data_IF_015228944055
#
_entry.id   IF_015228944055
#
_cell.length_a   1.000
_cell.length_b   1.000
_cell.length_c   1.000
_cell.angle_alpha   90.00
_cell.angle_beta   90.00
_cell.angle_gamma   90.00
#
_symmetry.space_group_name_H-M   'P 1'
#
loop_
_entity.id
_entity.type
_entity.pdbx_description
1 polymer ?
#
# COMPACT_ATOMS: atom_id res chain seq x y z
N UNK A 1 -8.79 -34.67 29.44
CA UNK A 1 -9.07 -33.22 29.08
C UNK A 1 -7.47 -32.72 28.15
N UNK A 2 -7.20 -32.95 26.80
CA UNK A 2 -6.01 -32.33 26.18
C UNK A 2 -6.15 -30.93 26.22
N UNK A 3 -5.06 -30.51 26.51
CA UNK A 3 -4.40 -28.88 27.38
C UNK A 3 -5.00 -27.82 26.13
N UNK A 4 -5.80 -27.31 25.89
CA UNK A 4 -5.98 -26.33 24.73
C UNK A 4 -5.08 -25.14 24.26
N UNK A 5 -3.85 -25.32 25.48
CA UNK A 5 -3.07 -24.16 25.19
C UNK A 5 -1.96 -24.42 23.98
N UNK A 6 -1.88 -25.71 23.89
CA UNK A 6 -0.51 -26.62 23.05
C UNK A 6 -1.23 -26.46 21.47
N UNK A 7 -2.59 -25.99 20.93
CA UNK A 7 -2.41 -26.20 20.15
C UNK A 7 -2.88 -24.21 19.38
N UNK A 8 -2.50 -23.38 20.11
CA UNK A 8 -2.39 -21.87 20.12
C UNK A 8 -0.65 -21.41 19.57
N UNK A 9 -0.17 -22.41 20.30
CA UNK A 9 1.36 -22.50 19.75
C UNK A 9 1.71 -22.87 18.11
N UNK A 10 0.85 -23.38 17.44
CA UNK A 10 1.10 -23.92 16.66
C UNK A 10 0.50 -23.16 15.45
N UNK A 11 -0.61 -22.27 15.87
CA UNK A 11 -1.30 -21.25 14.40
C UNK A 11 -0.26 -20.55 14.27
N UNK A 12 0.38 -19.58 14.34
CA UNK A 12 1.18 -18.56 14.10
C UNK A 12 2.34 -19.48 13.40
N UNK A 13 2.71 -20.32 13.24
CA UNK A 13 4.03 -20.96 12.61
C UNK A 13 3.63 -21.39 11.38
N UNK A 14 2.54 -22.50 11.25
CA UNK A 14 1.62 -22.14 9.79
C UNK A 14 1.15 -20.98 8.97
N UNK A 15 0.54 -19.81 9.32
CA UNK A 15 0.58 -18.61 8.90
C UNK A 15 2.07 -17.99 8.52
N UNK A 16 2.88 -18.20 8.64
CA UNK A 16 4.24 -17.51 8.62
C UNK A 16 4.38 -18.98 7.76
N UNK A 17 4.25 -20.19 7.82
CA UNK A 17 4.74 -21.05 6.66
C UNK A 17 4.36 -20.80 5.43
N UNK A 18 2.87 -20.24 5.20
CA UNK A 18 1.90 -19.66 4.43
C UNK A 18 2.62 -18.21 3.69
N UNK A 19 3.20 -17.58 4.50
CA UNK A 19 3.29 -16.08 4.38
C UNK A 19 4.73 -16.36 3.47
N UNK A 20 5.79 -17.23 3.97
CA UNK A 20 6.71 -17.75 3.57
C UNK A 20 6.71 -18.45 2.22
N UNK A 21 5.91 -19.23 1.93
CA UNK A 21 5.72 -19.95 0.63
C UNK A 21 5.02 -19.14 -0.15
N UNK A 22 4.30 -18.25 0.17
CA UNK A 22 3.79 -17.10 -0.66
C UNK A 22 4.78 -16.36 -1.15
N UNK A 23 5.32 -15.53 -0.51
CA UNK A 23 6.36 -15.05 -0.72
C UNK A 23 7.77 -15.60 -1.60
N UNK A 24 7.94 -16.90 -1.28
CA UNK A 24 9.08 -17.83 -2.24
C UNK A 24 8.21 -17.39 -3.79
N UNK A 25 7.03 -17.86 -4.14
CA UNK A 25 6.88 -17.55 -5.15
C UNK A 25 6.14 -16.40 -5.67
N UNK A 26 5.94 -15.14 -5.14
CA UNK A 26 5.74 -13.95 -5.65
C UNK A 26 7.38 -13.72 -6.29
N UNK A 27 8.21 -13.97 -5.65
CA UNK A 27 9.38 -13.90 -5.54
C UNK A 27 9.73 -14.83 -7.14
N UNK A 28 9.46 -15.70 -7.25
CA UNK A 28 9.68 -16.60 -8.39
C UNK A 28 9.04 -16.21 -9.89
N UNK A 29 7.74 -15.92 -9.47
CA UNK A 29 6.56 -15.14 -10.57
C UNK A 29 6.93 -13.76 -10.88
N UNK A 30 7.17 -13.20 -10.28
CA UNK A 30 8.03 -11.37 -10.41
C UNK A 30 9.59 -11.41 -11.53
N UNK A 31 9.50 -12.93 -11.81
CA UNK A 31 11.46 -13.13 -11.68
C UNK A 31 12.21 -12.30 -11.23
N UNK A 32 13.18 -12.73 -10.70
CA UNK A 32 14.42 -11.80 -9.66
C UNK A 32 14.38 -10.41 -10.70
N UNK A 33 14.12 -9.66 -11.07
CA UNK A 33 13.73 -8.30 -11.87
C UNK A 33 13.80 -7.00 -10.81
N UNK A 34 14.37 -6.52 -10.17
CA UNK A 34 14.48 -5.37 -9.52
C UNK A 34 14.30 -4.34 -10.24
N UNK A 35 12.71 -3.74 -9.51
CA UNK A 35 12.44 -2.55 -10.37
C UNK A 35 13.32 -1.65 -10.35
N UNK A 36 13.20 -1.04 -11.69
CA UNK A 36 14.36 0.03 -12.00
C UNK A 36 13.47 1.62 -11.38
N UNK A 37 14.31 2.64 -11.15
CA UNK A 37 13.75 3.46 -9.94
C UNK A 37 13.06 3.88 -10.82
N UNK A 38 12.65 3.97 -11.86
CA UNK A 38 11.10 4.80 -13.32
C UNK A 38 9.90 3.61 -12.72
N UNK A 39 10.25 2.79 -12.75
CA UNK A 39 8.77 1.61 -11.98
C UNK A 39 8.57 1.84 -10.68
N UNK A 40 9.60 2.11 -9.78
CA UNK A 40 9.38 2.11 -8.30
C UNK A 40 8.27 3.49 -8.27
N UNK A 41 9.42 5.01 -8.88
CA UNK A 41 8.54 5.87 -8.81
C UNK A 41 6.74 5.68 -9.31
N UNK A 42 6.50 5.30 -10.49
CA UNK A 42 5.30 4.85 -10.97
C UNK A 42 4.48 4.24 -9.78
N UNK A 43 4.97 3.21 -9.14
CA UNK A 43 4.04 2.11 -8.80
C UNK A 43 3.81 2.94 -7.53
N UNK A 44 4.94 3.84 -6.62
CA UNK A 44 4.69 4.61 -5.85
C UNK A 44 3.37 6.12 -6.13
N UNK A 45 3.72 6.44 -7.34
CA UNK A 45 2.56 7.23 -7.85
C UNK A 45 1.35 6.74 -8.05
N UNK A 46 1.01 5.77 -8.05
CA UNK A 46 -0.25 5.16 -8.36
C UNK A 46 -0.70 4.70 -6.95
N UNK A 47 0.08 3.79 -6.48
CA UNK A 47 -0.61 3.97 -4.24
C UNK A 47 -0.94 5.30 -3.77
N UNK A 48 0.12 6.29 -4.14
CA UNK A 48 -0.57 7.53 -3.60
C UNK A 48 -1.85 7.51 -3.84
N UNK A 49 -1.53 7.93 -5.38
CA UNK A 49 -3.42 8.55 -5.70
C UNK A 49 -4.72 7.30 -5.51
N UNK A 50 -4.73 5.56 -5.27
CA UNK A 50 -5.29 4.77 -4.67
C UNK A 50 -5.48 5.51 -2.93
N UNK A 51 -4.29 5.60 -2.34
CA UNK A 51 -4.65 6.12 -1.35
C UNK A 51 -5.56 7.38 -0.71
N UNK A 52 -5.12 8.35 -2.04
CA UNK A 52 -5.59 9.71 -1.83
C UNK A 52 -7.47 9.54 -2.21
N UNK A 53 -7.93 8.41 -3.10
CA UNK A 53 -9.25 7.80 -3.34
C UNK A 53 -9.79 7.68 -2.01
N UNK A 54 -9.15 6.73 -1.21
CA UNK A 54 -10.08 6.15 0.18
C UNK A 54 -9.63 7.08 0.69
N UNK A 55 -8.87 8.29 1.09
CA UNK A 55 -9.26 9.20 2.24
C UNK A 55 -10.20 9.66 1.64
N UNK A 56 -10.40 10.14 0.20
CA UNK A 56 -11.51 10.76 -0.20
C UNK A 56 -12.99 9.74 0.74
N UNK A 57 -13.23 9.01 0.07
CA UNK A 57 -14.25 8.43 0.00
C UNK A 57 -14.68 8.23 1.92
N UNK A 58 -13.66 8.52 2.86
CA UNK A 58 -13.07 8.31 4.13
C UNK A 58 -13.82 9.55 4.83
N UNK A 59 -13.08 10.54 4.41
CA UNK A 59 -13.61 12.59 4.51
C UNK A 59 -15.26 12.43 4.20
N UNK A 60 -15.62 11.93 3.34
CA UNK A 60 -17.22 11.95 2.19
C UNK A 60 -18.33 11.27 3.15
N UNK A 61 -17.56 9.88 3.92
CA UNK A 61 -18.26 9.03 5.40
C UNK A 61 -18.62 9.79 6.70
N UNK A 62 -17.47 10.16 6.88
CA UNK A 62 -17.19 10.82 8.49
C UNK A 62 -18.36 11.79 8.38
N UNK A 63 -18.77 11.52 9.77
CA UNK A 63 -20.59 12.29 10.48
C UNK A 63 -19.89 12.84 11.91
N UNK A 64 -19.38 11.95 12.49
CA UNK A 64 -18.57 12.39 13.49
C UNK A 64 -17.59 13.64 13.74
N UNK A 65 -18.39 14.29 14.51
CA UNK A 65 -16.89 15.81 14.71
C UNK A 65 -16.24 15.73 15.07
N UNK A 66 -15.41 15.02 16.18
CA UNK A 66 -14.15 14.76 16.23
C UNK A 66 -13.16 13.75 15.77
N UNK A 67 -14.13 13.17 14.48
CA UNK A 67 -13.40 12.77 13.86
C UNK A 67 -13.21 13.33 12.43
N UNK A 68 -13.79 14.64 12.16
CA UNK A 68 -13.41 15.53 10.84
C UNK A 68 -12.41 15.60 10.42
N UNK A 69 -11.80 16.31 11.40
CA UNK A 69 -10.01 17.08 11.52
C UNK A 69 -9.23 16.22 11.25
N UNK A 70 -9.26 14.97 12.17
CA UNK A 70 -8.81 14.04 11.31
C UNK A 70 -8.87 13.60 10.05
N UNK A 71 -10.01 13.35 9.51
CA UNK A 71 -10.68 13.13 7.92
C UNK A 71 -9.63 14.03 6.96
N UNK A 72 -9.91 15.52 7.38
CA UNK A 72 -8.75 16.91 6.37
C UNK A 72 -7.84 16.54 6.76
N UNK A 73 -7.22 16.03 7.89
CA UNK A 73 -5.47 16.01 7.76
C UNK A 73 -5.34 14.85 6.66
N UNK A 74 -6.09 13.80 6.74
CA UNK A 74 -5.44 12.41 6.23
C UNK A 74 -5.68 12.81 4.39
N UNK A 75 -6.92 13.39 4.57
CA UNK A 75 -7.18 13.47 2.79
C UNK A 75 -6.11 14.94 2.32
N UNK A 76 -5.51 15.25 3.14
CA UNK A 76 -4.63 16.14 2.69
C UNK A 76 -3.17 15.91 2.49
N UNK A 77 -2.86 15.35 3.69
CA UNK A 77 -1.58 14.22 3.64
C UNK A 77 -1.61 13.42 2.01
N UNK A 78 -2.21 12.62 2.13
CA UNK A 78 -2.23 11.96 0.79
C UNK A 78 -2.36 12.56 -0.82
N UNK A 79 -3.50 13.73 -0.43
CA UNK A 79 -2.96 14.86 -1.69
C UNK A 79 -1.54 14.99 -1.82
N UNK A 80 -0.96 15.68 -0.61
CA UNK A 80 0.71 15.83 -0.86
C UNK A 80 1.40 14.99 -0.96
N UNK A 81 1.29 13.94 -0.69
CA UNK A 81 2.65 12.26 -0.99
C UNK A 81 2.19 11.85 -2.64
N UNK A 82 0.70 11.87 -3.41
CA UNK A 82 0.39 12.24 -4.83
C UNK A 82 1.55 12.79 -5.66
N UNK A 83 1.17 14.40 -5.30
CA UNK A 83 1.72 15.80 -5.97
C UNK A 83 3.43 15.36 -5.64
N UNK A 84 4.01 15.14 -4.15
CA UNK A 84 5.34 14.41 -4.35
C UNK A 84 5.84 13.69 -5.36
N UNK A 85 4.98 12.53 -5.56
CA UNK A 85 5.56 11.43 -6.74
C UNK A 85 5.58 11.93 -7.84
N UNK A 86 4.23 12.75 -8.04
CA UNK A 86 4.26 13.35 -9.29
C UNK A 86 5.30 14.06 -9.75
N UNK A 87 5.38 15.03 -9.21
CA UNK A 87 6.86 16.18 -9.43
C UNK A 87 8.07 15.07 -9.11
N UNK A 88 7.74 14.38 -8.91
CA UNK A 88 9.50 13.02 -9.43
C UNK A 88 9.69 11.98 -10.11
N UNK A 89 8.22 12.09 -10.21
CA UNK A 89 8.19 11.21 -12.11
C UNK A 89 8.15 12.48 -13.16
N UNK A 90 7.43 13.99 -12.71
CA UNK A 90 8.19 14.81 -14.05
C UNK A 90 9.58 14.79 -14.23
N UNK A 91 9.92 15.25 -13.24
CA UNK A 91 11.39 15.47 -12.93
C UNK A 91 12.32 14.81 -13.73
N UNK A 92 12.52 13.02 -13.63
CA UNK A 92 12.35 12.09 -14.52
C UNK A 92 12.56 11.93 -16.04
N UNK A 93 11.30 12.82 -16.19
CA UNK A 93 10.92 12.45 -17.76
C UNK A 93 10.07 11.32 -18.17
N UNK A 94 9.73 10.63 -16.78
CA UNK A 94 8.58 9.73 -16.87
C UNK A 94 7.11 10.10 -17.26
N UNK A 95 6.81 9.54 -18.51
CA UNK A 95 5.16 9.67 -19.03
C UNK A 95 4.26 9.16 -18.29
N UNK A 96 3.75 9.67 -17.49
CA UNK A 96 2.81 8.74 -17.09
C UNK A 96 1.67 8.49 -17.79
N UNK A 97 1.22 8.89 -18.85
CA UNK A 97 0.20 7.81 -19.95
C UNK A 97 0.61 6.67 -20.13
N UNK A 98 1.86 6.21 -20.17
CA UNK A 98 1.89 4.77 -20.59
C UNK A 98 1.90 3.83 -19.72
N UNK A 99 1.75 4.11 -18.46
CA UNK A 99 1.69 3.22 -17.11
C UNK A 99 0.25 3.41 -16.40
N UNK A 100 -0.97 3.82 -16.59
CA UNK A 100 -2.26 4.25 -16.44
C UNK A 100 -2.74 3.59 -17.79
#
# INVERSE_FOLDING_TARGET
>A
MADIKEDYKKRPEKIMDTVRLFSEKIKELSGNKELTEEEEIVNKLREAFEEWKKKEIYFESVTEPDLIDHAIYEIEASKIKYIYFLKKAKKKDIRIKSYL
#
